data_IF_179047965424
#
_entry.id   IF_179047965424
#
_cell.length_a   1.000
_cell.length_b   1.000
_cell.length_c   1.000
_cell.angle_alpha   90.00
_cell.angle_beta   90.00
_cell.angle_gamma   90.00
#
_symmetry.space_group_name_H-M   'P 1'
#
loop_
_entity.id
_entity.type
_entity.pdbx_description
1 polymer ?
#
# COMPACT_ATOMS: atom_id res chain seq x y z
N UNK A 1 -12.95 -69.87 -49.91
CA UNK A 1 -12.12 -68.79 -49.30
C UNK A 1 -13.18 -68.51 -47.89
N UNK A 2 -13.74 -68.07 -46.79
CA UNK A 2 -13.10 -68.49 -45.82
C UNK A 2 -12.67 -67.03 -45.34
N UNK A 3 -13.64 -65.90 -44.97
CA UNK A 3 -14.39 -66.34 -43.59
C UNK A 3 -13.83 -64.92 -42.33
N UNK A 4 -14.68 -64.24 -42.02
CA UNK A 4 -14.28 -63.42 -40.69
C UNK A 4 -14.86 -62.31 -40.90
N UNK A 5 -15.64 -61.59 -40.02
CA UNK A 5 -16.45 -61.72 -38.87
C UNK A 5 -16.13 -60.87 -37.53
N UNK A 6 -16.76 -59.75 -37.39
CA UNK A 6 -16.41 -59.77 -35.98
C UNK A 6 -16.46 -57.90 -35.77
N UNK A 7 -16.82 -57.30 -34.92
CA UNK A 7 -17.92 -57.70 -34.00
C UNK A 7 -17.47 -56.04 -33.03
N UNK A 8 -19.23 -55.38 -32.57
CA UNK A 8 -19.14 -54.47 -32.18
C UNK A 8 -18.77 -54.51 -30.36
N UNK A 9 -18.40 -53.56 -29.85
CA UNK A 9 -18.14 -53.24 -28.22
C UNK A 9 -16.43 -53.55 -27.63
N UNK A 10 -16.37 -53.13 -26.56
CA UNK A 10 -16.56 -51.51 -25.49
C UNK A 10 -15.61 -51.14 -25.20
N UNK A 11 -14.69 -49.38 -25.04
CA UNK A 11 -13.91 -48.84 -24.48
C UNK A 11 -14.03 -48.20 -23.69
N UNK A 12 -14.08 -48.65 -22.49
CA UNK A 12 -14.66 -47.66 -21.19
C UNK A 12 -12.80 -47.12 -20.67
N UNK A 13 -13.15 -46.12 -19.74
CA UNK A 13 -11.62 -45.55 -19.09
C UNK A 13 -10.65 -44.68 -19.91
N UNK A 14 -10.53 -43.73 -19.53
CA UNK A 14 -10.74 -42.89 -18.20
C UNK A 14 -10.16 -41.59 -18.57
N UNK A 15 -11.17 -40.70 -17.45
CA UNK A 15 -11.36 -39.26 -17.91
C UNK A 15 -10.09 -38.87 -16.93
N UNK A 16 -8.87 -38.68 -17.31
CA UNK A 16 -7.67 -38.26 -16.60
C UNK A 16 -7.85 -36.74 -16.74
N UNK A 17 -8.96 -36.33 -16.04
CA UNK A 17 -8.56 -34.71 -16.23
C UNK A 17 -7.30 -34.61 -14.87
N UNK A 18 -6.86 -33.94 -15.40
CA UNK A 18 -5.36 -33.39 -14.71
C UNK A 18 -6.11 -32.40 -13.64
N UNK A 19 -5.94 -33.07 -11.96
CA UNK A 19 -6.17 -32.42 -11.23
C UNK A 19 -5.72 -30.65 -10.87
N UNK A 20 -6.47 -30.35 -10.80
CA UNK A 20 -5.84 -28.50 -10.61
C UNK A 20 -4.68 -28.67 -9.35
N UNK A 21 -3.73 -28.31 -9.17
CA UNK A 21 -2.87 -28.46 -8.51
C UNK A 21 -3.38 -27.45 -7.23
N UNK A 22 -4.45 -27.83 -6.03
CA UNK A 22 -4.57 -26.83 -5.34
C UNK A 22 -3.18 -26.03 -4.82
N UNK A 23 -3.17 -25.19 -5.41
CA UNK A 23 -2.43 -23.76 -5.36
C UNK A 23 -2.98 -23.63 -3.38
N UNK A 24 -1.96 -23.99 -2.65
CA UNK A 24 -2.66 -23.72 -1.26
C UNK A 24 -2.69 -22.15 -1.38
N UNK A 25 -3.86 -21.78 -1.04
CA UNK A 25 -4.46 -20.10 -1.04
C UNK A 25 -3.78 -20.04 0.16
N UNK A 26 -2.10 -19.52 0.36
CA UNK A 26 -1.54 -19.02 1.90
C UNK A 26 -2.37 -18.29 2.45
N UNK A 27 -3.25 -18.59 3.55
CA UNK A 27 -3.83 -18.26 4.65
C UNK A 27 -3.12 -17.04 4.74
N UNK A 28 -3.17 -15.54 5.11
CA UNK A 28 -2.24 -14.42 5.08
C UNK A 28 -3.03 -14.55 6.95
N UNK A 29 -2.11 -14.93 7.52
CA UNK A 29 -2.39 -15.08 8.86
C UNK A 29 -2.64 -13.77 9.66
N UNK A 30 -3.43 -13.05 10.27
CA UNK A 30 -3.51 -12.11 11.12
C UNK A 30 -2.26 -11.71 11.38
N UNK A 31 -1.81 -10.27 11.42
CA UNK A 31 -0.49 -9.62 12.60
C UNK A 31 -0.71 -10.66 13.97
N UNK A 32 -0.07 -10.58 14.52
CA UNK A 32 0.02 -10.84 16.13
C UNK A 32 -0.52 -9.29 16.88
N UNK A 33 -1.17 -8.60 16.32
CA UNK A 33 -1.63 -7.41 17.11
C UNK A 33 -2.46 -7.35 17.63
N UNK A 34 -2.48 -7.43 19.44
CA UNK A 34 -3.52 -7.52 20.59
C UNK A 34 -5.23 -6.85 19.56
N UNK A 35 -6.18 -7.59 19.31
CA UNK A 35 -7.15 -7.10 18.75
C UNK A 35 -7.81 -5.72 19.59
N UNK A 36 -7.77 -5.24 20.89
CA UNK A 36 -8.12 -4.26 21.47
C UNK A 36 -7.64 -3.21 20.73
N UNK A 37 -5.74 -3.13 20.82
CA UNK A 37 -5.07 -1.99 19.71
C UNK A 37 -5.08 -2.07 18.39
N UNK A 38 -5.32 -2.90 17.73
CA UNK A 38 -5.91 -2.73 16.34
C UNK A 38 -7.09 -1.80 16.58
N UNK A 39 -8.22 -2.55 17.18
CA UNK A 39 -9.80 -1.52 17.52
C UNK A 39 -9.34 -0.19 18.00
N UNK A 40 -8.64 0.27 18.78
CA UNK A 40 -8.33 1.51 19.34
C UNK A 40 -7.92 2.29 17.74
N UNK A 41 -6.65 2.03 17.35
CA UNK A 41 -6.10 2.27 15.46
C UNK A 41 -7.30 2.58 14.77
N UNK A 42 -7.72 1.64 14.31
CA UNK A 42 -9.51 2.27 13.74
C UNK A 42 -10.62 3.00 13.99
N UNK A 43 -10.76 3.31 14.86
CA UNK A 43 -11.18 4.07 16.06
C UNK A 43 -11.19 5.60 16.15
N UNK A 44 -9.71 5.72 16.37
CA UNK A 44 -9.42 6.93 15.98
C UNK A 44 -9.58 7.58 14.71
N UNK A 45 -9.30 6.56 14.00
CA UNK A 45 -9.19 7.16 12.48
C UNK A 45 -10.30 7.10 11.77
N UNK A 46 -11.25 6.16 12.43
CA UNK A 46 -12.52 6.11 11.74
C UNK A 46 -12.59 5.21 9.93
N UNK A 47 -11.07 4.34 10.14
CA UNK A 47 -11.06 4.11 8.86
C UNK A 47 -10.21 2.16 9.09
N UNK A 48 -11.18 1.72 8.44
CA UNK A 48 -10.13 0.33 8.32
C UNK A 48 -8.51 0.32 7.91
N UNK A 49 -7.60 -0.40 8.42
CA UNK A 49 -6.43 -0.30 7.86
C UNK A 49 -6.00 -1.99 7.90
N UNK A 50 -5.31 -1.99 6.25
CA UNK A 50 -5.02 -3.38 6.11
C UNK A 50 -4.12 -4.20 6.52
N UNK A 51 -3.94 -5.30 6.31
CA UNK A 51 -2.87 -6.58 7.32
C UNK A 51 -1.23 -6.01 7.21
N UNK A 52 -0.87 -5.15 5.54
CA UNK A 52 0.25 -4.95 5.48
C UNK A 52 0.96 -3.79 6.39
N UNK A 53 -0.19 -3.43 6.79
CA UNK A 53 -0.13 -2.04 8.25
C UNK A 53 0.69 -2.84 9.07
N UNK A 54 -0.50 -4.24 9.93
CA UNK A 54 -0.11 -4.30 11.33
C UNK A 54 1.32 -5.19 11.30
N UNK A 55 1.66 -6.30 10.41
CA UNK A 55 2.73 -7.23 9.55
C UNK A 55 4.06 -6.05 9.76
N UNK A 56 3.55 -4.87 9.30
CA UNK A 56 4.91 -4.11 8.67
C UNK A 56 5.44 -3.42 10.01
N UNK A 57 4.19 -3.19 11.16
CA UNK A 57 4.66 -2.91 12.45
C UNK A 57 5.45 -3.70 12.69
N UNK A 58 5.34 -5.21 12.87
CA UNK A 58 6.00 -6.48 13.83
C UNK A 58 7.17 -6.74 12.82
N UNK A 59 7.71 -6.60 11.57
CA UNK A 59 8.67 -6.23 11.18
C UNK A 59 9.45 -5.30 11.76
N UNK A 60 9.09 -4.10 12.08
CA UNK A 60 9.60 -2.94 12.43
C UNK A 60 9.93 -2.95 14.05
N UNK A 61 9.04 -4.14 14.65
CA UNK A 61 9.41 -4.23 15.48
C UNK A 61 10.49 -5.55 16.20
N UNK A 62 11.15 -6.47 14.59
CA UNK A 62 11.96 -7.17 14.88
C UNK A 62 13.09 -6.95 14.72
N UNK A 63 13.00 -5.53 13.87
CA UNK A 63 14.47 -4.67 13.35
C UNK A 63 15.06 -3.97 14.48
N UNK A 64 13.75 -3.26 15.54
CA UNK A 64 14.32 -2.51 17.12
C UNK A 64 13.13 -2.61 17.81
N UNK A 65 12.85 -3.56 19.02
CA UNK A 65 12.31 -3.70 19.40
C UNK A 65 11.97 -2.74 20.69
N UNK A 66 13.34 -1.83 20.95
CA UNK A 66 13.27 -0.52 21.83
C UNK A 66 12.22 0.81 20.89
N UNK A 67 12.42 0.74 19.67
CA UNK A 67 11.96 1.61 18.96
C UNK A 67 11.50 1.20 17.96
N UNK A 68 10.64 0.54 17.61
CA UNK A 68 10.34 0.26 16.50
C UNK A 68 9.73 1.28 15.07
N UNK A 69 8.97 2.14 15.72
CA UNK A 69 8.90 3.18 14.77
C UNK A 69 10.21 4.25 13.93
N UNK A 70 10.80 4.12 14.50
CA UNK A 70 12.46 4.73 13.94
C UNK A 70 13.15 3.53 13.58
N UNK A 71 13.17 2.62 13.70
CA UNK A 71 13.53 1.34 12.93
C UNK A 71 14.50 1.64 12.02
N UNK A 72 13.82 2.39 10.64
CA UNK A 72 14.54 2.43 9.51
C UNK A 72 15.22 4.14 9.70
N UNK A 73 14.88 4.29 10.49
CA UNK A 73 15.51 6.04 10.76
C UNK A 73 16.85 6.74 10.71
N UNK A 74 17.65 5.64 10.62
CA UNK A 74 19.09 5.49 10.83
C UNK A 74 19.56 5.08 9.12
N UNK A 75 18.94 3.96 8.94
CA UNK A 75 19.06 3.29 7.87
C UNK A 75 18.30 3.92 6.58
N UNK A 76 17.31 4.71 6.46
CA UNK A 76 16.82 4.86 5.18
C UNK A 76 16.66 6.55 5.34
N UNK A 77 16.54 7.14 6.90
CA UNK A 77 15.51 8.51 7.05
C UNK A 77 14.42 8.79 7.05
N UNK A 78 13.80 7.16 7.13
CA UNK A 78 12.23 7.10 7.21
C UNK A 78 11.65 6.58 8.95
N UNK A 79 11.03 6.96 8.94
CA UNK A 79 10.04 6.83 10.25
C UNK A 79 8.46 6.69 10.22
N UNK A 80 7.97 5.69 11.26
CA UNK A 80 6.64 5.26 11.29
C UNK A 80 6.18 6.03 11.74
N UNK A 81 4.36 6.75 11.31
CA UNK A 81 3.80 7.78 12.06
C UNK A 81 2.31 7.63 11.72
N UNK A 82 1.52 8.42 12.45
CA UNK A 82 0.35 8.76 11.93
C UNK A 82 -0.64 7.44 12.58
N UNK A 83 -0.92 6.60 12.38
CA UNK A 83 -1.63 5.24 12.87
C UNK A 83 -0.85 4.25 13.54
N UNK A 84 0.75 4.71 12.89
CA UNK A 84 1.41 3.98 14.03
C UNK A 84 1.90 4.31 15.22
N UNK A 85 1.84 6.20 15.09
CA UNK A 85 1.98 6.77 16.51
C UNK A 85 1.28 6.24 18.10
N UNK A 86 0.00 5.44 17.52
CA UNK A 86 -0.87 4.88 17.98
C UNK A 86 -0.74 3.43 18.39
N UNK A 87 0.66 2.61 17.73
CA UNK A 87 0.61 1.44 18.17
C UNK A 87 1.81 1.55 18.57
N UNK A 88 2.84 2.86 18.61
CA UNK A 88 3.85 3.11 19.57
C UNK A 88 3.22 3.74 20.66
N UNK A 89 1.69 3.76 21.50
CA UNK A 89 1.18 4.20 22.41
C UNK A 89 1.75 5.57 22.42
N UNK A 90 2.48 6.52 21.27
CA UNK A 90 2.60 8.02 21.58
C UNK A 90 1.36 9.36 22.02
N UNK A 91 -0.14 8.72 21.67
CA UNK A 91 -0.99 9.64 22.05
C UNK A 91 -1.44 9.30 23.18
N UNK A 92 -1.11 8.79 24.37
CA UNK A 92 -1.37 8.28 25.60
C UNK A 92 -0.38 9.07 26.66
N UNK A 93 0.50 9.58 25.88
CA UNK A 93 1.88 10.48 26.64
C UNK A 93 1.16 12.26 26.80
N UNK A 94 -0.11 13.06 25.55
CA UNK A 94 -0.69 13.72 25.62
C UNK A 94 -1.71 14.06 27.05
N UNK A 95 -1.21 14.60 28.26
CA UNK A 95 -2.25 15.12 28.93
C UNK A 95 -3.71 15.59 28.72
N UNK A 96 -4.53 14.25 28.95
CA UNK A 96 -6.20 14.49 28.70
C UNK A 96 -7.15 16.38 28.32
N UNK A 97 -5.98 16.93 27.81
CA UNK A 97 -7.50 18.29 27.36
C UNK A 97 -7.44 18.64 26.38
N UNK A 98 -6.65 17.90 25.16
CA UNK A 98 -7.15 18.01 23.83
C UNK A 98 -7.34 16.79 23.26
N UNK A 99 -8.29 16.47 22.71
CA UNK A 99 -8.93 15.40 21.58
C UNK A 99 -7.76 15.31 20.78
N UNK A 100 -7.10 14.33 20.40
CA UNK A 100 -6.25 14.29 19.14
C UNK A 100 -6.64 14.26 17.88
N UNK A 101 -6.78 15.12 16.94
CA UNK A 101 -7.57 15.02 15.96
C UNK A 101 -6.79 14.64 14.61
N UNK A 102 -7.43 13.37 14.87
CA UNK A 102 -6.68 12.24 14.01
C UNK A 102 -6.41 12.77 12.40
N UNK A 103 -8.04 13.47 12.09
CA UNK A 103 -8.22 13.68 10.75
C UNK A 103 -7.16 14.71 10.36
N UNK A 104 -6.07 15.39 11.05
CA UNK A 104 -4.88 15.98 11.03
C UNK A 104 -3.83 15.81 11.12
N UNK A 105 -3.61 14.79 12.09
CA UNK A 105 -2.28 14.24 12.37
C UNK A 105 -1.42 13.82 11.20
N UNK A 106 -0.24 14.44 10.74
CA UNK A 106 0.68 14.30 9.74
C UNK A 106 -0.01 14.44 8.66
N UNK A 107 -1.06 15.69 8.19
CA UNK A 107 -1.71 15.43 7.15
C UNK A 107 -1.27 16.60 6.43
N UNK A 108 -0.54 16.49 5.91
CA UNK A 108 0.40 17.68 4.85
C UNK A 108 -0.62 18.36 4.15
N UNK A 109 0.26 19.74 3.34
CA UNK A 109 -0.56 20.50 2.67
C UNK A 109 -1.20 20.56 1.75
N UNK A 110 -0.55 19.22 0.96
CA UNK A 110 -1.42 18.88 -0.79
C UNK A 110 -2.01 17.06 -0.14
N UNK A 111 -2.11 16.69 0.79
CA UNK A 111 -2.56 15.50 1.17
C UNK A 111 -4.58 15.35 1.13
N UNK A 112 -4.99 15.19 -0.04
CA UNK A 112 -6.46 15.20 0.15
C UNK A 112 -6.78 14.40 0.80
N UNK A 113 -8.37 14.35 1.52
CA UNK A 113 -8.40 12.75 2.13
C UNK A 113 -8.81 11.92 1.82
N UNK A 114 -8.55 11.40 0.63
CA UNK A 114 -8.04 10.04 0.65
C UNK A 114 -7.10 9.54 0.95
N UNK A 115 -6.10 10.28 1.14
CA UNK A 115 -4.71 10.30 1.71
C UNK A 115 -4.25 10.38 2.93
N UNK A 116 -3.79 9.14 3.60
CA UNK A 116 -3.33 8.84 5.12
C UNK A 116 -2.24 8.71 5.20
N UNK A 117 -1.23 9.81 6.10
CA UNK A 117 0.41 9.35 5.81
C UNK A 117 0.50 8.36 7.00
N UNK A 118 1.26 7.56 6.67
CA UNK A 118 1.50 6.30 7.48
C UNK A 118 2.93 6.63 7.73
N UNK A 119 3.93 6.95 6.89
CA UNK A 119 5.81 7.22 6.74
C UNK A 119 6.17 8.58 6.62
N UNK A 120 6.93 9.13 7.42
CA UNK A 120 7.85 10.36 6.38
C UNK A 120 9.28 10.18 6.52
N UNK A 121 9.72 10.68 5.76
CA UNK A 121 11.30 11.02 5.10
C UNK A 121 11.89 12.22 5.52
N UNK A 122 12.41 12.75 3.71
CA UNK A 122 12.97 13.91 4.48
C UNK A 122 12.50 15.38 4.76
N UNK A 123 12.81 16.02 5.84
CA UNK A 123 12.03 17.30 6.19
C UNK A 123 12.59 18.26 5.37
N UNK A 124 13.25 18.66 4.36
CA UNK A 124 13.61 19.48 3.49
C UNK A 124 12.41 19.45 2.38
N UNK A 125 12.32 18.36 2.04
CA UNK A 125 11.26 18.09 0.57
C UNK A 125 9.64 17.65 1.24
N UNK A 126 9.83 17.31 2.26
CA UNK A 126 8.15 17.03 3.24
C UNK A 126 8.02 15.22 2.39
N UNK A 127 8.92 14.83 2.12
CA UNK A 127 8.83 13.53 1.34
C UNK A 127 7.91 12.60 2.58
N UNK A 128 6.92 11.83 2.13
CA UNK A 128 6.37 11.31 2.99
C UNK A 128 5.19 10.01 2.12
N UNK A 129 5.20 8.91 2.54
CA UNK A 129 3.98 8.30 2.07
C UNK A 129 2.84 7.97 2.95
N UNK A 130 1.81 7.62 2.00
CA UNK A 130 0.71 7.56 2.39
C UNK A 130 -0.38 6.68 2.18
N UNK A 131 -1.34 5.59 2.47
CA UNK A 131 -2.41 4.80 2.15
C UNK A 131 -2.83 6.01 1.05
N UNK A 132 -3.66 5.42 0.16
CA UNK A 132 -5.00 5.80 -0.99
C UNK A 132 -5.85 5.27 -0.44
N UNK A 133 -7.27 6.05 -0.02
CA UNK A 133 -8.31 5.17 -0.54
C UNK A 133 -9.54 5.93 -1.45
N UNK A 134 -10.19 5.33 -2.17
CA UNK A 134 -11.40 5.70 -3.38
C UNK A 134 -12.71 6.10 -2.76
N UNK A 135 -12.71 5.83 -1.46
CA UNK A 135 -13.70 5.17 -0.28
C UNK A 135 -13.55 5.43 1.23
N UNK A 136 -13.97 6.27 2.22
CA UNK A 136 -13.56 5.69 4.04
C UNK A 136 -14.37 4.05 4.32
N UNK A 137 -14.87 3.91 3.72
CA UNK A 137 -15.78 2.49 3.62
C UNK A 137 -14.61 1.28 3.33
N UNK A 138 -13.40 1.79 2.44
CA UNK A 138 -12.63 0.82 1.75
C UNK A 138 -11.62 0.95 2.35
N UNK A 139 -10.96 -0.74 1.65
CA UNK A 139 -9.13 -0.71 2.27
C UNK A 139 -8.36 -0.15 1.14
N UNK A 140 -7.10 0.78 1.19
CA UNK A 140 -6.65 1.63 0.83
C UNK A 140 -5.95 0.39 -0.73
N UNK A 141 -6.33 1.46 -1.90
CA UNK A 141 -6.53 0.52 -3.48
C UNK A 141 -4.48 1.13 -3.71
N UNK A 142 -3.78 1.41 -2.69
CA UNK A 142 -1.93 1.64 -3.28
C UNK A 142 -1.57 2.21 -1.87
N UNK A 143 -0.22 2.28 -2.02
CA UNK A 143 0.61 3.46 -1.11
C UNK A 143 1.21 4.50 -2.32
N UNK A 144 0.69 5.54 -2.02
CA UNK A 144 1.21 6.63 -2.69
C UNK A 144 2.41 7.61 -1.66
N UNK A 145 3.19 8.21 -2.86
CA UNK A 145 4.43 9.36 -2.28
C UNK A 145 4.48 10.99 -3.12
N UNK A 146 4.62 11.51 -1.23
CA UNK A 146 4.29 12.93 -2.08
C UNK A 146 5.38 13.47 -1.17
N UNK A 147 6.10 14.63 -1.94
CA UNK A 147 7.32 15.65 -1.38
C UNK A 147 6.39 17.39 -1.56
N UNK A 148 5.68 17.19 0.01
CA UNK A 148 4.76 18.27 -0.09
C UNK A 148 5.15 19.77 -0.20
N UNK A 149 6.96 19.98 -0.47
CA UNK A 149 7.16 21.20 -0.60
C UNK A 149 7.95 21.62 -1.73
N UNK A 150 7.69 20.03 -2.85
CA UNK A 150 8.28 20.66 -4.64
C UNK A 150 6.72 20.30 -5.12
N UNK A 151 5.31 19.79 -5.27
CA UNK A 151 4.46 19.72 -5.28
C UNK A 151 3.22 19.16 -5.09
N UNK A 152 2.24 19.07 -5.51
CA UNK A 152 0.95 18.02 -5.00
C UNK A 152 0.46 16.60 -5.84
N UNK A 153 1.61 16.24 -6.66
CA UNK A 153 2.01 15.21 -7.51
C UNK A 153 1.65 14.13 -6.54
N UNK A 154 0.99 12.85 -6.52
CA UNK A 154 0.76 11.41 -5.43
C UNK A 154 1.66 10.45 -6.70
N UNK A 155 2.22 9.89 -6.39
CA UNK A 155 2.90 8.82 -7.12
C UNK A 155 3.21 7.94 -6.65
N UNK A 156 1.95 6.85 -7.19
CA UNK A 156 1.51 5.23 -6.77
C UNK A 156 2.87 4.52 -6.69
N UNK A 157 3.43 3.93 -5.83
CA UNK A 157 4.58 3.40 -4.70
C UNK A 157 4.18 1.83 -4.75
N UNK A 158 3.53 1.17 -4.73
CA UNK A 158 3.01 -0.09 -4.47
C UNK A 158 1.79 -0.36 -4.16
N UNK A 159 1.61 -1.79 -3.67
CA UNK A 159 -0.07 -1.85 -3.29
C UNK A 159 -0.43 -1.78 -1.48
N UNK A 160 1.04 -2.09 -1.23
CA UNK A 160 1.23 -2.69 0.21
C UNK A 160 2.74 -1.49 0.80
N UNK A 161 2.69 -1.23 2.37
CA UNK A 161 3.76 -0.61 2.68
C UNK A 161 5.32 -1.41 2.60
N UNK A 162 5.48 -2.39 2.19
CA UNK A 162 6.34 -3.16 2.21
C UNK A 162 7.14 -2.86 0.79
N UNK A 163 6.16 -3.03 -0.06
CA UNK A 163 6.29 -2.62 -1.52
C UNK A 163 6.75 -1.79 -1.66
N UNK A 164 6.59 -0.67 -1.10
CA UNK A 164 6.66 1.08 -0.90
C UNK A 164 7.96 1.50 -0.20
N UNK A 165 8.38 0.79 0.47
CA UNK A 165 9.75 0.92 1.38
C UNK A 165 10.71 0.28 0.49
N UNK A 166 10.11 -1.21 0.19
CA UNK A 166 11.53 -1.68 -0.77
C UNK A 166 11.69 -0.80 -2.07
N UNK A 167 10.61 -0.64 -2.44
CA UNK A 167 10.99 0.49 -3.97
C UNK A 167 11.43 1.75 -3.27
N UNK A 168 11.87 2.42 -2.26
CA UNK A 168 12.42 3.73 -1.85
C UNK A 168 14.08 3.24 -1.33
N UNK A 169 13.87 2.10 -0.71
CA UNK A 169 15.34 1.46 -0.75
C UNK A 169 16.43 1.47 -1.72
N UNK A 170 15.46 0.28 -3.10
CA UNK A 170 16.09 0.60 -4.14
C UNK A 170 16.52 1.78 -4.75
N UNK A 171 15.85 2.65 -4.87
CA UNK A 171 16.21 3.91 -5.25
C UNK A 171 17.41 4.36 -4.43
N UNK A 172 16.98 4.31 -3.41
CA UNK A 172 18.23 4.97 -2.01
C UNK A 172 19.75 4.47 -2.53
N UNK A 173 19.03 2.98 -2.78
CA UNK A 173 21.12 1.88 -2.66
C UNK A 173 21.35 2.94 -4.03
N UNK A 174 20.74 3.12 -5.12
CA UNK A 174 21.14 3.77 -6.14
C UNK A 174 22.01 5.22 -6.02
N UNK A 175 21.89 5.92 -5.17
CA UNK A 175 22.24 7.23 -4.63
C UNK A 175 23.35 7.24 -3.52
N UNK A 176 23.42 6.16 -2.72
CA UNK A 176 24.41 5.85 -1.62
C UNK A 176 25.52 5.38 -2.07
N UNK A 177 27.25 6.06 -1.68
CA UNK A 177 28.39 5.20 -2.61
C UNK A 177 28.91 4.63 -1.23
N UNK A 178 28.56 5.14 0.28
CA UNK A 178 29.37 4.73 1.33
C UNK A 178 29.26 3.31 1.17
N UNK A 179 29.96 2.21 1.72
CA UNK A 179 30.26 0.65 1.64
C UNK A 179 29.53 0.12 2.96
N UNK A 180 29.86 0.67 4.09
CA UNK A 180 29.05 0.47 5.44
C UNK A 180 27.46 0.44 5.25
N UNK A 181 26.95 2.04 4.90
CA UNK A 181 25.48 2.22 4.95
C UNK A 181 24.35 1.00 3.52
N UNK A 182 25.54 0.90 2.35
CA UNK A 182 25.51 -0.26 1.14
C UNK A 182 24.83 -1.46 1.54
N UNK A 183 26.04 -2.32 2.48
CA UNK A 183 25.90 -2.96 3.16
C UNK A 183 24.31 -3.23 4.44
N UNK A 184 24.53 -2.09 5.09
CA UNK A 184 22.73 -2.20 6.02
C UNK A 184 22.09 -2.23 5.14
N UNK A 185 21.69 -1.16 3.82
CA UNK A 185 20.50 -1.45 3.30
C UNK A 185 20.12 -2.87 2.20
N UNK A 186 21.12 -3.66 2.39
CA UNK A 186 20.79 -4.79 1.44
C UNK A 186 20.81 -5.93 2.28
N UNK A 187 21.05 -5.74 3.70
CA UNK A 187 20.58 -6.30 4.68
C UNK A 187 19.00 -6.17 5.02
N UNK A 188 18.63 -5.08 5.36
CA UNK A 188 17.32 -4.74 5.72
C UNK A 188 16.38 -4.81 4.08
N UNK A 189 16.88 -5.39 2.61
CA UNK A 189 16.49 -5.19 1.67
C UNK A 189 15.70 -6.66 1.64
N UNK A 190 17.12 -7.64 2.00
CA UNK A 190 16.82 -9.51 2.20
C UNK A 190 15.76 -9.37 3.31
N UNK A 191 15.73 -8.58 4.41
CA UNK A 191 14.60 -9.24 5.48
C UNK A 191 13.32 -8.69 5.17
N UNK A 192 13.58 -7.60 4.60
CA UNK A 192 11.99 -6.86 3.89
C UNK A 192 11.25 -7.89 2.80
N UNK A 193 12.77 -9.06 2.21
CA UNK A 193 11.94 -9.34 0.85
C UNK A 193 11.27 -10.13 1.25
N UNK A 194 12.04 -11.18 2.16
CA UNK A 194 11.84 -12.88 2.61
C UNK A 194 10.29 -12.81 3.62
N UNK A 195 10.33 -11.14 4.26
CA UNK A 195 8.89 -11.37 4.92
C UNK A 195 7.73 -11.07 4.06
N UNK A 196 8.00 -10.26 3.42
CA UNK A 196 6.90 -9.76 2.31
C UNK A 196 6.76 -11.30 1.60
N UNK A 197 7.10 -12.12 0.95
CA UNK A 197 7.46 -13.24 0.65
C UNK A 197 6.46 -14.52 1.61
N UNK A 198 6.99 -14.47 2.61
CA UNK A 198 6.21 -15.73 3.65
C UNK A 198 4.78 -14.89 3.45
N UNK A 199 4.37 -13.48 3.86
CA UNK A 199 3.00 -13.34 3.78
C UNK A 199 2.61 -13.14 2.32
N UNK A 200 2.80 -13.04 1.41
CA UNK A 200 2.63 -13.32 0.51
C UNK A 200 2.20 -12.04 -0.39
N UNK A 201 2.78 -10.62 0.07
CA UNK A 201 2.55 -9.31 -0.64
C UNK A 201 3.21 -9.00 -1.49
N UNK A 202 2.88 -8.83 -2.82
CA UNK A 202 3.79 -7.93 -3.68
C UNK A 202 4.76 -6.80 -3.58
N UNK A 203 5.95 -7.50 -4.52
CA UNK A 203 6.51 -6.04 -4.51
C UNK A 203 6.85 -5.14 -5.79
N UNK A 204 5.93 -5.27 -6.50
CA UNK A 204 6.23 -4.60 -7.74
C UNK A 204 5.05 -3.21 -7.65
N UNK A 205 5.88 -2.18 -8.07
CA UNK A 205 5.51 -0.96 -8.48
C UNK A 205 3.88 -0.51 -8.76
N UNK A 206 3.41 -1.26 -9.62
CA UNK A 206 2.10 -1.46 -10.02
C UNK A 206 1.70 -2.75 -10.49
N UNK A 207 0.84 -3.34 -9.44
CA UNK A 207 0.22 -4.87 -9.17
C UNK A 207 -0.82 -4.77 -10.65
N UNK A 208 -1.51 -5.71 -10.24
CA UNK A 208 -2.44 -6.16 -11.32
C UNK A 208 -3.80 -5.39 -10.95
N UNK A 209 -4.04 -5.32 -9.31
CA UNK A 209 -5.58 -4.51 -9.06
C UNK A 209 -4.85 -2.82 -9.27
N UNK A 210 -4.18 -2.29 -8.88
CA UNK A 210 -3.69 -1.30 -9.29
C UNK A 210 -4.30 -1.01 -10.84
N UNK A 211 -3.63 -1.56 -11.58
CA UNK A 211 -4.31 -1.64 -13.18
C UNK A 211 -5.23 -1.52 -13.24
N UNK A 212 -6.13 -2.57 -12.70
CA UNK A 212 -7.80 -2.96 -12.47
C UNK A 212 -8.30 -1.70 -11.90
N UNK A 213 -8.04 -0.87 -11.10
CA UNK A 213 -8.21 0.15 -11.00
C UNK A 213 -8.33 1.39 -11.69
N UNK A 214 -7.16 1.46 -11.90
CA UNK A 214 -6.93 2.80 -12.95
C UNK A 214 -8.13 2.50 -14.53
N UNK A 215 -8.51 1.25 -14.47
CA UNK A 215 -9.26 1.30 -15.43
C UNK A 215 -10.88 2.24 -14.98
N UNK A 216 -11.04 2.05 -14.04
CA UNK A 216 -12.65 2.75 -13.11
C UNK A 216 -12.32 4.03 -12.90
N UNK A 217 -10.86 4.54 -12.88
CA UNK A 217 -10.70 5.94 -12.92
C UNK A 217 -11.66 6.91 -13.83
N UNK A 218 -11.87 7.89 -13.39
CA UNK A 218 -12.91 8.78 -14.15
C UNK A 218 -11.78 10.33 -14.82
N UNK A 219 -10.87 10.56 -13.78
CA UNK A 219 -10.15 11.96 -14.44
C UNK A 219 -9.03 11.62 -13.11
N UNK A 220 -7.69 12.09 -13.98
CA UNK A 220 -6.50 12.07 -12.89
C UNK A 220 -6.46 13.24 -11.78
N UNK A 221 -7.15 14.07 -12.00
CA UNK A 221 -6.92 15.61 -10.89
C UNK A 221 -5.41 15.93 -11.17
N UNK A 222 -5.03 17.44 -10.57
CA UNK A 222 -4.00 17.90 -10.29
C UNK A 222 -3.29 17.02 -9.75
N UNK A 223 -3.21 16.35 -8.70
CA UNK A 223 -2.47 15.60 -8.08
C UNK A 223 -2.03 13.90 -8.67
N UNK A 224 -2.64 13.59 -9.64
CA UNK A 224 -2.31 12.51 -10.34
C UNK A 224 -2.63 11.08 -10.53
N UNK A 225 -3.16 11.15 -8.76
CA UNK A 225 -3.93 9.81 -8.15
C UNK A 225 -4.91 9.51 -8.94
N UNK A 226 -5.87 10.57 -9.62
CA UNK A 226 -7.42 10.06 -10.38
C UNK A 226 -7.99 9.95 -9.19
N UNK A 227 -9.62 10.05 -9.32
CA UNK A 227 -10.40 10.21 -8.66
C UNK A 227 -11.95 8.67 -9.39
N UNK A 228 -12.26 8.08 -8.47
CA UNK A 228 -12.83 6.46 -9.11
C UNK A 228 -14.56 7.22 -8.10
N UNK A 229 -15.44 7.31 -9.30
CA UNK A 229 -16.91 7.23 -8.74
C UNK A 229 -17.64 6.39 -9.32
N UNK A 230 -18.94 6.04 -8.58
CA UNK A 230 -19.87 5.49 -9.54
C UNK A 230 -20.34 5.94 -11.18
N UNK A 231 -20.53 5.15 -11.59
CA UNK A 231 -20.73 5.46 -13.40
C UNK A 231 -21.82 4.36 -13.50
N UNK A 232 -22.80 4.56 -13.78
CA UNK A 232 -23.85 4.16 -13.87
C UNK A 232 -23.61 3.54 -15.60
N UNK A 233 -24.85 2.30 -16.34
CA UNK A 233 -24.50 1.96 -17.40
C UNK A 233 -25.30 3.11 -18.49
N UNK A 234 -25.78 4.10 -18.19
CA UNK A 234 -25.88 5.61 -19.14
C UNK A 234 -24.99 6.67 -19.08
N UNK A 235 -23.86 6.49 -18.65
CA UNK A 235 -22.93 7.48 -18.46
C UNK A 235 -23.25 8.50 -17.22
N UNK A 236 -24.26 8.20 -16.28
CA UNK A 236 -24.52 8.93 -14.83
C UNK A 236 -23.57 8.92 -14.10
N UNK A 237 -22.74 9.76 -13.63
CA UNK A 237 -22.10 9.87 -12.41
C UNK A 237 -20.94 10.94 -12.51
N UNK A 238 -20.69 11.22 -13.53
CA UNK A 238 -19.15 12.04 -13.93
C UNK A 238 -19.50 12.87 -14.89
N UNK A 239 -18.80 13.81 -14.98
CA UNK A 239 -18.75 14.78 -15.98
C UNK A 239 -17.71 15.99 -16.42
N UNK A 240 -16.83 16.03 -17.26
CA UNK A 240 -15.72 16.01 -17.63
C UNK A 240 -16.19 17.94 -17.20
N UNK A 241 -14.79 18.30 -17.06
CA UNK A 241 -14.77 19.91 -16.74
C UNK A 241 -14.66 21.04 -18.20
N UNK A 242 -15.51 21.69 -18.43
CA UNK A 242 -15.34 22.37 -19.70
C UNK A 242 -14.30 22.81 -20.09
N UNK A 243 -13.37 23.05 -19.55
CA UNK A 243 -11.91 23.88 -19.44
C UNK A 243 -11.03 22.28 -19.06
N UNK A 244 -9.31 22.54 -20.02
CA UNK A 244 -8.72 21.44 -19.41
C UNK A 244 -7.83 22.01 -18.83
N UNK A 245 -6.99 20.99 -18.25
CA UNK A 245 -6.17 20.76 -16.94
C UNK A 245 -5.14 22.24 -16.87
N UNK A 246 -4.46 22.43 -18.25
CA UNK A 246 -3.62 23.34 -18.47
C UNK A 246 -4.09 24.72 -18.75
N UNK A 247 -5.56 24.69 -18.85
CA UNK A 247 -6.07 25.85 -19.02
C UNK A 247 -6.35 26.28 -17.70
N UNK A 248 -6.97 25.16 -17.12
CA UNK A 248 -7.42 25.70 -15.23
C UNK A 248 -6.22 26.42 -14.48
N UNK A 249 -4.82 25.84 -15.07
CA UNK A 249 -3.73 25.95 -14.18
C UNK A 249 -2.85 27.70 -14.95
N UNK A 250 -3.39 27.73 -15.71
CA UNK A 250 -3.06 28.94 -16.22
C UNK A 250 -4.17 30.00 -15.91
N UNK A 251 -5.46 30.11 -15.47
CA UNK A 251 -6.02 31.08 -14.52
C UNK A 251 -5.70 30.66 -13.24
N UNK A 252 -5.45 29.98 -12.87
CA UNK A 252 -5.19 30.17 -11.20
C UNK A 252 -3.69 29.81 -10.22
N UNK A 253 -2.57 30.15 -11.38
CA UNK A 253 -1.38 29.28 -11.32
C UNK A 253 -0.64 30.95 -11.98
#
# INVERSE_FOLDING_TARGET
MVGSGRKRRPGGEGSQCEKPVDVKKSKSCEADIPTDLRKEVESHYRLSLPEDFYHFWKFCEELDPEKPADSLSLSLGLRLVGPYDILAGKHKMKKRSASLNCNLHWRFYYDPPEFQTIIIGDSKTQFHMGYFRDSPDELPVFVGTNEAKKNCVIVPNGDNVFAAVKLFLMKKLKEVTDKKKISLLKNIDEKLTEAARELGFSLEQRTAKMKQRDKKVVTKTFHGAGLVVPVDKNDVGYRELPETDGNVLCVYV
#
